data_IF_839353298821
#
_entry.id   IF_839353298821
#
_cell.length_a   1.000
_cell.length_b   1.000
_cell.length_c   1.000
_cell.angle_alpha   90.00
_cell.angle_beta   90.00
_cell.angle_gamma   90.00
#
_symmetry.space_group_name_H-M   'P 1'
#
loop_
_entity.id
_entity.type
_entity.pdbx_description
1 polymer ?
#
# COMPACT_ATOMS: atom_id res chain seq x y z
N UNK A 1 1.66 17.06 25.50
CA UNK A 1 0.68 16.48 24.02
C UNK A 1 1.26 14.97 24.05
N UNK A 2 2.41 14.56 23.66
CA UNK A 2 3.23 13.16 23.66
C UNK A 2 2.84 12.58 24.53
N UNK A 3 2.91 12.87 25.50
CA UNK A 3 2.28 11.74 26.94
C UNK A 3 0.91 10.56 26.69
N UNK A 4 0.49 12.13 26.10
CA UNK A 4 -1.25 11.55 26.36
C UNK A 4 -1.25 10.81 25.22
N UNK A 5 -0.96 10.80 24.14
CA UNK A 5 -0.75 10.23 22.49
C UNK A 5 -0.40 9.04 23.05
N UNK A 6 0.84 8.91 23.41
CA UNK A 6 1.49 7.57 23.69
C UNK A 6 0.77 6.16 24.84
N UNK A 7 -0.05 7.20 25.61
CA UNK A 7 -0.93 6.83 26.60
C UNK A 7 -2.23 6.00 25.91
N UNK A 8 -2.62 6.92 25.56
CA UNK A 8 -3.99 6.50 24.30
C UNK A 8 -3.39 5.11 23.64
N UNK A 9 -1.93 5.34 22.58
CA UNK A 9 -1.79 4.21 21.78
C UNK A 9 -1.50 2.88 22.85
N UNK A 10 -0.96 3.34 23.92
CA UNK A 10 -0.53 1.70 24.90
C UNK A 10 -2.01 1.35 25.30
N UNK A 11 -2.64 1.91 25.72
CA UNK A 11 -4.24 1.52 25.81
C UNK A 11 -4.81 0.76 24.54
N UNK A 12 -5.12 1.07 23.40
CA UNK A 12 -5.27 0.31 22.16
C UNK A 12 -4.16 -0.73 21.70
N UNK A 13 -3.14 -0.70 22.09
CA UNK A 13 -2.66 -1.85 21.40
C UNK A 13 -3.05 -3.45 21.80
N UNK A 14 -3.62 -4.17 23.09
CA UNK A 14 -3.42 -5.43 23.08
C UNK A 14 -5.06 -5.50 22.74
N UNK A 15 -6.65 -4.75 22.88
CA UNK A 15 -7.53 -4.76 22.11
C UNK A 15 -6.71 -5.39 20.51
N UNK A 16 -6.10 -4.20 19.56
CA UNK A 16 -5.74 -4.30 18.56
C UNK A 16 -4.73 -5.36 17.58
N UNK A 17 -3.79 -5.71 18.20
CA UNK A 17 -3.64 -7.26 18.32
C UNK A 17 -4.30 -8.34 18.63
N UNK A 18 -5.49 -8.59 19.52
CA UNK A 18 -6.03 -9.66 19.48
C UNK A 18 -7.32 -9.36 18.39
N UNK A 19 -7.69 -8.03 17.94
CA UNK A 19 -8.50 -8.14 16.53
C UNK A 19 -7.49 -8.99 15.09
N UNK A 20 -6.50 -8.38 15.02
CA UNK A 20 -5.48 -9.02 14.12
C UNK A 20 -5.10 -10.08 13.68
N UNK A 21 -4.71 -10.70 15.19
CA UNK A 21 -4.16 -12.15 15.36
C UNK A 21 -5.82 -13.02 14.89
N UNK A 22 -6.87 -12.36 15.51
CA UNK A 22 -8.31 -12.97 15.38
C UNK A 22 -8.39 -13.03 13.83
N UNK A 23 -8.58 -12.31 12.75
CA UNK A 23 -8.34 -11.73 10.92
C UNK A 23 -7.42 -12.80 10.54
N UNK A 24 -6.20 -12.82 10.86
CA UNK A 24 -5.11 -13.89 10.45
C UNK A 24 -5.49 -15.08 10.68
N UNK A 25 -6.04 -15.18 11.64
CA UNK A 25 -6.58 -16.99 11.98
C UNK A 25 -7.77 -16.98 11.52
N UNK A 26 -8.39 -16.25 11.18
CA UNK A 26 -10.04 -16.55 10.24
C UNK A 26 -9.40 -16.74 8.59
N UNK A 27 -8.53 -16.35 8.42
CA UNK A 27 -8.09 -16.06 7.05
C UNK A 27 -7.78 -17.51 6.69
N UNK A 28 -8.30 -17.55 5.65
CA UNK A 28 -8.23 -18.86 4.85
C UNK A 28 -7.65 -19.48 3.82
N UNK A 29 -6.52 -18.38 3.49
CA UNK A 29 -5.25 -17.64 2.60
C UNK A 29 -4.44 -18.75 2.63
N UNK A 30 -3.36 -19.09 1.62
CA UNK A 30 -2.51 -19.66 2.14
C UNK A 30 -1.16 -18.77 0.81
N UNK A 31 0.03 -19.61 1.49
CA UNK A 31 1.27 -18.73 0.51
C UNK A 31 1.15 -18.80 -0.50
N UNK A 32 1.59 -17.94 -2.03
CA UNK A 32 1.73 -17.89 -3.07
C UNK A 32 3.10 -18.64 -3.25
N UNK A 33 3.06 -19.06 -4.42
CA UNK A 33 4.38 -20.33 -5.15
C UNK A 33 5.00 -19.02 -5.60
N UNK A 34 5.17 -17.92 -5.02
CA UNK A 34 6.04 -17.36 -6.13
C UNK A 34 6.93 -15.94 -5.14
N UNK A 35 7.72 -15.33 -5.57
CA UNK A 35 8.03 -14.18 -4.45
C UNK A 35 7.27 -12.85 -4.77
N UNK A 36 6.55 -12.50 -3.80
CA UNK A 36 5.60 -11.73 -3.95
C UNK A 36 6.19 -10.17 -3.46
N UNK A 37 6.37 -9.32 -3.80
CA UNK A 37 7.26 -8.02 -3.79
C UNK A 37 6.09 -6.86 -3.43
N UNK A 38 5.62 -6.63 -4.34
CA UNK A 38 4.15 -5.72 -4.36
C UNK A 38 3.05 -6.12 -3.44
N UNK A 39 2.02 -5.90 -2.82
CA UNK A 39 0.96 -6.07 -2.21
C UNK A 39 0.21 -4.60 -2.40
N UNK A 40 -1.37 -4.97 -2.91
CA UNK A 40 -2.05 -4.20 -2.71
C UNK A 40 -3.02 -4.06 -1.40
N UNK A 41 -3.32 -3.20 -1.24
CA UNK A 41 -4.70 -3.11 0.51
C UNK A 41 -5.57 -2.28 0.51
N UNK A 42 -6.57 -2.39 1.47
CA UNK A 42 -6.81 -1.35 1.29
C UNK A 42 -6.70 -0.39 1.93
N UNK A 43 -7.18 0.89 2.27
CA UNK A 43 -6.51 2.44 2.93
C UNK A 43 -7.51 2.78 3.66
N UNK A 44 -8.74 2.46 4.13
CA UNK A 44 -9.57 2.90 5.09
C UNK A 44 -9.82 1.60 6.48
N UNK A 45 -9.94 1.92 7.57
CA UNK A 45 -10.23 0.95 8.50
C UNK A 45 -11.51 0.21 8.47
N UNK A 46 -11.46 -0.63 8.31
CA UNK A 46 -12.88 -1.36 7.88
C UNK A 46 -12.67 -2.67 8.67
N UNK A 47 -13.96 -3.42 8.85
CA UNK A 47 -13.65 -4.84 9.17
C UNK A 47 -13.48 -5.64 7.53
N UNK A 48 -14.25 -4.99 7.02
CA UNK A 48 -14.12 -5.60 5.32
C UNK A 48 -12.64 -5.67 4.87
N UNK A 49 -12.22 -4.62 4.80
CA UNK A 49 -10.72 -3.93 4.79
C UNK A 49 -9.57 -5.31 5.63
N UNK A 50 -9.94 -5.08 6.70
CA UNK A 50 -9.01 -6.44 7.49
C UNK A 50 -8.76 -7.30 7.07
N UNK A 51 -10.54 -8.23 6.72
CA UNK A 51 -10.51 -9.26 6.23
C UNK A 51 -9.38 -9.37 5.02
N UNK A 52 -9.23 -8.56 3.98
CA UNK A 52 -8.76 -8.57 2.76
C UNK A 52 -7.42 -8.49 3.16
N UNK A 53 -6.87 -7.60 4.15
CA UNK A 53 -5.96 -7.04 4.41
C UNK A 53 -4.88 -8.11 5.16
N UNK A 54 -5.52 -9.14 5.93
CA UNK A 54 -5.34 -10.41 6.55
C UNK A 54 -5.15 -11.31 5.62
N UNK A 55 -5.61 -11.44 4.39
CA UNK A 55 -5.75 -12.88 3.56
C UNK A 55 -4.22 -12.23 2.50
N UNK A 56 -4.34 -10.97 2.56
CA UNK A 56 -3.02 -10.40 1.35
C UNK A 56 -1.54 -11.01 2.11
N UNK A 57 -1.72 -10.58 3.23
CA UNK A 57 -0.61 -10.60 4.71
C UNK A 57 -0.71 -12.20 5.02
N UNK A 58 -1.24 -12.82 4.81
CA UNK A 58 -1.00 -14.45 5.06
C UNK A 58 -0.88 -15.24 3.65
N UNK A 59 -1.17 -14.14 2.34
CA UNK A 59 -0.67 -15.14 1.43
C UNK A 59 0.80 -14.82 1.03
N UNK A 60 1.42 -13.75 1.58
CA UNK A 60 2.86 -13.54 1.85
C UNK A 60 3.33 -14.89 1.81
N UNK A 61 4.82 -15.78 1.24
CA UNK A 61 5.69 -16.26 1.74
C UNK A 61 6.24 -16.02 3.08
N UNK A 62 6.94 -16.70 3.64
CA UNK A 62 7.77 -16.41 5.18
C UNK A 62 8.95 -15.68 4.52
N UNK A 63 8.91 -14.57 4.78
CA UNK A 63 9.78 -13.63 3.66
C UNK A 63 10.32 -12.32 4.20
N UNK A 64 11.34 -12.29 4.81
CA UNK A 64 11.67 -11.36 5.88
C UNK A 64 12.26 -9.88 4.99
N UNK A 65 11.17 -8.94 5.07
CA UNK A 65 11.98 -7.96 4.27
C UNK A 65 12.88 -6.85 5.17
N UNK A 66 13.53 -6.12 4.72
CA UNK A 66 13.98 -5.11 5.56
C UNK A 66 14.05 -3.89 5.22
N UNK A 67 13.09 -3.40 4.23
CA UNK A 67 12.25 -1.72 4.30
C UNK A 67 11.23 -2.57 3.24
N UNK A 68 9.90 -1.52 4.01
CA UNK A 68 8.89 -1.61 3.82
C UNK A 68 8.66 -0.13 2.87
N UNK A 69 8.17 -0.08 1.65
CA UNK A 69 7.83 1.21 1.24
C UNK A 69 6.28 1.62 1.19
N UNK A 70 5.97 2.58 1.55
CA UNK A 70 4.00 2.48 1.94
C UNK A 70 3.60 3.47 0.69
N UNK A 71 2.76 3.46 -0.38
CA UNK A 71 2.55 4.48 -1.30
C UNK A 71 0.89 4.39 -0.80
N UNK A 72 0.49 5.43 -0.06
CA UNK A 72 -1.03 5.48 -0.18
C UNK A 72 -1.29 7.44 -0.96
N UNK A 73 -2.66 7.28 -0.84
CA UNK A 73 -3.13 9.00 -1.26
C UNK A 73 -2.94 9.37 -0.06
N UNK A 74 -3.18 11.06 -0.79
CA UNK A 74 -3.58 11.99 0.30
C UNK A 74 -5.14 11.89 0.78
N UNK A 75 -4.95 12.44 2.02
CA UNK A 75 -5.90 12.21 3.02
C UNK A 75 -6.51 13.65 3.32
N UNK A 76 -5.46 14.78 3.07
CA UNK A 76 -5.97 16.21 3.58
C UNK A 76 -6.21 16.84 1.87
N UNK A 77 -6.78 16.09 0.82
CA UNK A 77 -6.89 17.12 -0.28
C UNK A 77 -5.67 16.70 -1.15
N UNK A 78 -5.58 17.14 -2.72
CA UNK A 78 -4.69 17.48 -3.44
C UNK A 78 -3.89 18.16 -3.17
N UNK A 79 -2.52 17.63 -3.70
CA UNK A 79 -1.71 19.32 -3.72
C UNK A 79 -0.51 18.62 -4.48
N UNK A 80 0.12 19.27 -5.54
CA UNK A 80 1.16 18.88 -6.53
C UNK A 80 2.69 18.22 -6.01
N UNK A 81 2.59 17.30 -5.19
CA UNK A 81 4.23 16.75 -5.20
C UNK A 81 3.84 15.52 -4.52
N UNK A 82 5.01 14.19 -4.35
CA UNK A 82 4.80 12.99 -3.51
C UNK A 82 6.30 13.60 -2.34
N UNK A 83 5.31 13.09 -1.23
CA UNK A 83 6.01 13.58 0.51
C UNK A 83 6.80 12.05 0.55
N UNK A 84 7.80 12.23 1.09
CA UNK A 84 8.36 11.69 2.06
C UNK A 84 8.37 11.85 3.10
N UNK A 85 7.85 10.96 4.33
CA UNK A 85 7.94 11.77 5.55
C UNK A 85 9.13 11.94 6.68
N UNK A 86 9.86 12.99 6.81
CA UNK A 86 10.58 13.25 7.35
C UNK A 86 11.22 12.83 8.45
N UNK A 87 10.60 12.24 9.60
CA UNK A 87 10.75 11.66 10.81
C UNK A 87 11.65 10.47 10.71
N UNK A 88 12.64 10.20 11.70
CA UNK A 88 13.40 9.15 12.23
C UNK A 88 12.46 7.91 12.66
N UNK A 89 11.67 8.03 12.55
CA UNK A 89 10.43 6.83 13.56
C UNK A 89 8.78 7.03 12.93
N UNK A 90 8.61 6.20 12.12
CA UNK A 90 7.11 6.13 12.35
C UNK A 90 6.28 5.25 13.75
N UNK A 91 5.27 6.36 14.12
CA UNK A 91 4.67 5.92 15.29
C UNK A 91 3.36 4.71 15.00
N UNK A 92 3.47 3.66 15.87
CA UNK A 92 2.15 2.88 15.78
C UNK A 92 1.87 2.32 16.86
N UNK A 93 0.54 1.96 17.06
CA UNK A 93 -0.09 0.90 18.55
C UNK A 93 0.77 0.09 19.00
N UNK A 94 1.60 -0.92 18.04
CA UNK A 94 2.38 -1.97 18.13
C UNK A 94 3.63 -1.57 18.72
N UNK A 95 4.05 -0.37 18.57
CA UNK A 95 5.35 0.35 18.89
C UNK A 95 5.90 0.89 17.43
N UNK A 96 6.67 1.82 17.64
CA UNK A 96 7.31 2.80 16.34
C UNK A 96 8.35 1.56 15.63
N UNK A 97 8.06 1.92 14.62
CA UNK A 97 8.75 1.38 12.95
C UNK A 97 10.02 2.43 12.66
N UNK A 98 11.45 1.93 12.94
CA UNK A 98 12.48 3.14 12.30
C UNK A 98 11.91 3.40 10.76
N UNK A 99 12.25 4.17 10.62
CA UNK A 99 12.09 4.94 8.85
C UNK A 99 13.73 4.29 7.98
N UNK A 100 13.58 4.06 7.36
CA UNK A 100 14.81 3.70 6.43
C UNK A 100 15.29 5.08 5.78
N UNK A 101 16.00 5.64 6.10
CA UNK A 101 16.84 7.33 6.00
C UNK A 101 17.38 6.99 4.36
N UNK A 102 18.21 6.00 4.47
CA UNK A 102 18.87 5.68 3.08
C UNK A 102 17.59 5.38 1.96
N UNK A 103 17.04 4.74 1.65
CA UNK A 103 16.10 4.52 1.23
C UNK A 103 15.39 6.13 1.20
N UNK A 104 14.94 6.55 1.69
CA UNK A 104 14.09 7.45 1.86
C UNK A 104 14.74 9.29 1.10
N UNK A 105 15.97 8.91 1.10
CA UNK A 105 16.94 10.14 0.54
C UNK A 105 17.15 9.75 -0.91
N UNK A 106 17.20 8.37 -1.11
CA UNK A 106 17.69 8.33 -2.34
C UNK A 106 16.55 8.09 -3.18
N UNK A 107 15.29 7.84 -2.86
CA UNK A 107 13.84 8.45 -3.45
C UNK A 107 13.90 9.69 -3.64
N UNK A 108 14.63 10.85 -2.85
CA UNK A 108 14.02 11.91 -2.77
C UNK A 108 14.87 12.79 -3.70
N UNK A 109 16.70 12.18 -4.50
CA UNK A 109 17.49 12.68 -4.49
C UNK A 109 17.48 12.33 -6.47
N UNK A 110 16.94 11.11 -6.34
CA UNK A 110 16.66 10.78 -7.97
C UNK A 110 15.39 11.59 -8.64
N UNK A 111 14.15 11.78 -7.85
CA UNK A 111 13.39 12.57 -8.56
C UNK A 111 12.97 13.95 -7.72
N UNK A 112 12.74 14.82 -8.75
CA UNK A 112 12.22 15.98 -8.34
C UNK A 112 11.04 16.36 -8.08
N UNK A 113 10.04 15.17 -8.16
CA UNK A 113 8.63 15.09 -8.03
C UNK A 113 8.68 14.41 -6.05
N UNK A 114 9.56 13.88 -5.42
CA UNK A 114 9.40 12.92 -4.30
C UNK A 114 10.81 14.45 -3.19
N UNK A 115 9.39 15.14 -2.51
CA UNK A 115 9.73 15.91 -1.31
C UNK A 115 10.09 15.09 -0.39
N UNK A 116 10.70 15.33 0.90
CA UNK A 116 11.01 15.22 1.92
C UNK A 116 10.41 16.14 2.69
N UNK A 117 8.90 15.96 3.10
CA UNK A 117 7.76 16.76 3.94
C UNK A 117 6.62 15.85 4.09
N UNK A 118 6.38 16.34 5.29
CA UNK A 118 5.41 15.74 6.28
C UNK A 118 3.95 15.69 5.52
N UNK A 119 4.11 17.14 4.89
CA UNK A 119 2.50 17.12 4.50
C UNK A 119 1.52 15.60 4.06
N UNK A 120 0.86 15.42 4.32
CA UNK A 120 0.05 14.36 4.31
C UNK A 120 -0.18 13.12 5.04
N UNK A 121 0.82 13.05 6.24
CA UNK A 121 1.00 12.49 6.61
C UNK A 121 1.03 11.82 7.87
N UNK A 122 0.29 12.95 8.56
CA UNK A 122 -0.03 12.97 9.75
C UNK A 122 -1.84 12.91 10.17
N UNK A 123 -2.70 12.84 9.03
CA UNK A 123 -3.91 12.63 9.20
C UNK A 123 -4.28 11.02 8.37
N UNK A 124 -4.09 10.08 9.40
CA UNK A 124 -4.34 8.67 9.21
C UNK A 124 -4.29 8.23 7.37
N UNK A 125 -3.14 8.12 7.41
CA UNK A 125 -2.84 7.54 5.82
C UNK A 125 -3.09 5.92 5.77
N UNK A 126 -2.92 5.20 4.89
CA UNK A 126 -3.18 3.91 4.62
C UNK A 126 -2.36 3.25 5.52
N UNK A 127 -1.20 3.77 5.40
CA UNK A 127 0.37 2.97 6.15
C UNK A 127 -0.43 2.90 7.75
N UNK A 128 -0.99 3.57 8.17
CA UNK A 128 -1.73 3.56 10.15
C UNK A 128 -2.26 2.26 10.30
N UNK A 129 -3.20 1.82 8.83
CA UNK A 129 -4.13 0.75 8.50
C UNK A 129 -3.27 -0.29 8.61
N UNK A 130 -2.12 -0.56 7.93
CA UNK A 130 -1.19 -1.56 7.48
C UNK A 130 -0.39 -2.29 8.36
N UNK A 131 -0.19 -1.50 8.90
CA UNK A 131 1.24 -1.22 9.59
C UNK A 131 1.27 -1.92 11.30
N UNK A 132 0.32 -1.97 11.50
CA UNK A 132 -0.42 -3.25 12.60
C UNK A 132 -0.48 -4.87 12.14
N UNK A 133 -0.64 -5.04 10.83
CA UNK A 133 -0.55 -6.17 10.23
C UNK A 133 0.92 -6.39 9.96
N UNK A 134 1.71 -5.66 9.35
CA UNK A 134 3.05 -5.81 8.87
C UNK A 134 3.60 -6.00 9.72
N UNK A 135 3.82 -5.53 11.22
CA UNK A 135 4.26 -5.28 12.43
C UNK A 135 4.22 -7.32 13.09
N UNK A 136 2.66 -7.44 12.58
CA UNK A 136 2.54 -9.07 13.00
C UNK A 136 2.71 -10.21 12.42
N UNK A 137 3.19 -10.32 10.83
CA UNK A 137 3.79 -11.02 10.28
C UNK A 137 4.91 -10.77 9.62
N UNK A 138 5.69 -9.70 9.52
CA UNK A 138 6.96 -9.48 9.41
C UNK A 138 8.14 -9.46 10.86
N UNK A 139 9.05 -9.30 10.51
CA UNK A 139 9.94 -9.57 11.50
C UNK A 139 10.56 -7.99 12.24
N UNK A 140 11.80 -7.80 11.96
CA UNK A 140 12.28 -6.00 11.86
C UNK A 140 12.53 -5.88 10.73
N UNK A 141 11.59 -4.79 10.28
CA UNK A 141 12.04 -3.81 8.79
C UNK A 141 11.63 -2.50 9.25
N UNK A 142 12.06 -1.61 8.64
CA UNK A 142 12.37 -0.05 8.72
C UNK A 142 10.70 0.40 7.13
N UNK A 143 10.63 1.62 7.29
CA UNK A 143 9.07 2.25 6.28
C UNK A 143 9.92 3.24 6.08
N UNK A 144 9.21 3.34 4.87
CA UNK A 144 9.15 4.38 4.03
C UNK A 144 7.91 5.03 3.73
N UNK A 145 7.38 5.56 4.20
CA UNK A 145 5.95 6.25 3.89
C UNK A 145 6.14 7.22 2.53
N UNK A 146 5.46 7.23 1.76
CA UNK A 146 4.77 7.93 0.55
C UNK A 146 3.72 8.18 0.45
N UNK A 147 3.50 10.08 0.70
CA UNK A 147 1.84 10.23 0.21
C UNK A 147 1.80 10.67 -1.03
N UNK A 148 1.23 10.37 -1.90
CA UNK A 148 0.57 10.82 -3.50
C UNK A 148 -0.28 11.84 -3.06
N UNK A 149 0.57 13.17 -3.51
CA UNK A 149 -0.52 14.34 -3.12
C UNK A 149 -1.26 14.38 -4.61
N UNK A 150 -0.83 14.33 -5.33
CA UNK A 150 -1.66 14.01 -7.00
C UNK A 150 -1.08 12.94 -7.85
N UNK A 151 -2.05 12.14 -8.56
CA UNK A 151 -2.06 10.83 -9.06
C UNK A 151 -1.59 11.43 -10.39
N UNK A 152 -1.38 12.00 -11.06
CA UNK A 152 -1.30 12.08 -12.30
C UNK A 152 -0.30 11.28 -12.88
N UNK A 153 -0.40 10.83 -13.89
CA UNK A 153 0.57 9.78 -14.81
C UNK A 153 2.01 10.18 -14.63
N UNK A 154 2.33 11.42 -14.89
CA UNK A 154 3.32 11.33 -14.84
C UNK A 154 4.18 11.25 -13.24
N UNK A 155 3.42 11.88 -12.45
CA UNK A 155 3.69 11.31 -11.12
C UNK A 155 3.90 9.79 -10.76
N UNK A 156 3.11 8.94 -11.41
CA UNK A 156 3.01 7.29 -11.59
C UNK A 156 3.90 6.61 -11.99
N UNK A 157 4.54 7.65 -12.89
CA UNK A 157 6.16 6.81 -13.96
C UNK A 157 6.94 6.92 -13.06
N UNK A 158 7.24 8.45 -13.04
CA UNK A 158 8.45 8.66 -11.80
C UNK A 158 8.46 7.91 -10.70
N UNK A 159 7.53 8.00 -9.73
CA UNK A 159 7.35 7.17 -8.64
C UNK A 159 7.50 5.71 -9.27
N UNK A 160 6.80 4.98 -10.24
CA UNK A 160 6.85 3.27 -10.22
C UNK A 160 8.01 3.12 -10.68
N UNK A 161 8.96 4.07 -11.44
CA UNK A 161 10.46 3.96 -12.24
C UNK A 161 11.33 4.07 -10.70
N UNK A 162 11.21 4.91 -9.80
CA UNK A 162 12.37 5.13 -8.60
C UNK A 162 11.72 3.70 -7.69
N UNK A 163 10.95 3.65 -7.32
CA UNK A 163 10.36 1.94 -6.63
C UNK A 163 10.79 1.31 -7.49
N UNK A 164 11.04 1.13 -8.59
CA UNK A 164 11.69 0.20 -9.20
C UNK A 164 12.73 -0.42 -9.37
N UNK A 165 13.68 0.76 -9.40
CA UNK A 165 14.84 0.80 -8.95
C UNK A 165 15.45 0.28 -7.70
N UNK A 166 15.18 0.75 -6.98
CA UNK A 166 14.92 0.87 -5.42
C UNK A 166 14.91 -1.05 -4.88
N UNK A 167 13.77 -1.45 -5.40
CA UNK A 167 13.09 -2.99 -5.36
C UNK A 167 14.48 -4.08 -6.24
N UNK A 168 15.12 -3.21 -7.18
CA UNK A 168 16.44 -4.05 -7.62
C UNK A 168 17.72 -4.27 -6.84
N UNK A 169 17.80 -3.33 -5.74
CA UNK A 169 19.28 -3.89 -5.09
C UNK A 169 18.88 -3.98 -3.79
N UNK A 170 17.90 -4.01 -3.32
CA UNK A 170 16.97 -3.77 -2.44
C UNK A 170 15.79 -4.86 -1.93
N UNK A 171 15.91 -5.72 -0.51
CA UNK A 171 14.97 -6.64 -0.30
C UNK A 171 13.63 -5.75 0.21
N UNK A 172 12.69 -5.01 -0.42
CA UNK A 172 11.95 -4.46 -0.21
C UNK A 172 10.51 -5.03 -0.61
N UNK A 173 9.34 -4.54 0.33
CA UNK A 173 8.29 -4.96 0.21
C UNK A 173 7.55 -3.31 0.26
N UNK A 174 6.57 -3.46 -1.60
CA UNK A 174 6.09 -2.39 -1.74
C UNK A 174 4.32 -2.59 -1.46
N UNK A 175 3.67 -1.45 0.20
CA UNK A 175 2.69 -1.50 0.20
C UNK A 175 1.60 -0.76 -0.52
N UNK A 176 0.77 -0.71 -1.44
CA UNK A 176 -0.05 0.01 -1.91
C UNK A 176 -1.42 0.13 -1.15
N UNK A 177 -1.76 0.91 -0.63
CA UNK A 177 -2.90 1.48 0.02
C UNK A 177 -4.26 2.07 -0.69
N UNK A 178 -5.01 1.25 -1.14
CA UNK A 178 -6.30 1.52 -2.19
C UNK A 178 -7.64 1.29 -1.89
N UNK A 179 -8.40 2.48 -1.84
CA UNK A 179 -10.18 2.06 -2.03
C UNK A 179 -10.89 2.10 -3.06
N UNK A 180 -12.06 1.59 -3.40
CA UNK A 180 -12.75 1.74 -4.79
C UNK A 180 -14.07 2.39 -4.13
N UNK A 181 -14.21 3.47 -4.48
CA UNK A 181 -15.23 4.64 -3.95
C UNK A 181 -16.36 3.76 -4.75
N UNK A 182 -16.26 4.08 -6.05
CA UNK A 182 -17.40 3.53 -7.25
C UNK A 182 -17.25 2.67 -7.86
N UNK A 183 -18.03 1.74 -8.45
CA UNK A 183 -17.89 0.93 -9.58
C UNK A 183 -18.90 0.17 -9.86
N UNK A 184 -18.60 -0.09 -11.31
CA UNK A 184 -19.82 -1.16 -12.51
C UNK A 184 -19.16 -2.58 -12.08
N UNK A 185 -20.15 -3.45 -12.10
CA UNK A 185 -19.59 -4.87 -12.27
C UNK A 185 -18.56 -4.58 -13.50
N UNK A 186 -18.91 -4.34 -14.33
CA UNK A 186 -18.04 -4.32 -15.91
C UNK A 186 -16.96 -3.70 -15.45
N UNK A 187 -16.85 -2.09 -14.27
CA UNK A 187 -15.32 -1.87 -13.62
C UNK A 187 -14.33 -2.82 -13.22
N UNK A 188 -15.49 -3.54 -12.54
CA UNK A 188 -14.64 -5.02 -10.95
C UNK A 188 -13.92 -5.42 -12.25
N UNK A 189 -14.48 -6.15 -13.40
CA UNK A 189 -13.99 -7.14 -14.30
C UNK A 189 -12.87 -6.58 -15.20
N UNK A 190 -12.81 -5.15 -15.39
CA UNK A 190 -12.13 -4.59 -16.23
C UNK A 190 -10.93 -3.93 -15.46
N UNK A 191 -10.78 -3.46 -14.29
CA UNK A 191 -9.41 -3.74 -13.22
C UNK A 191 -9.21 -4.55 -13.13
N UNK A 192 -9.75 -6.26 -12.62
CA UNK A 192 -9.13 -6.92 -12.40
C UNK A 192 -8.54 -7.89 -13.22
N UNK A 193 -9.06 -7.94 -14.42
CA UNK A 193 -8.46 -8.15 -15.64
C UNK A 193 -6.85 -7.51 -16.24
N UNK A 194 -7.07 -5.88 -15.73
CA UNK A 194 -5.35 -5.13 -16.17
C UNK A 194 -4.78 -5.29 -15.12
N UNK A 195 -5.06 -5.72 -13.97
CA UNK A 195 -3.95 -6.02 -12.87
C UNK A 195 -3.36 -7.49 -12.99
N UNK A 196 -4.48 -8.47 -13.78
CA UNK A 196 -3.56 -9.86 -13.67
C UNK A 196 -2.64 -10.23 -14.72
N UNK A 197 -3.10 -9.33 -15.83
CA UNK A 197 -2.69 -8.78 -16.69
C UNK A 197 -1.13 -8.02 -16.82
N UNK A 198 -1.08 -7.81 -16.08
CA UNK A 198 -0.19 -5.99 -15.75
C UNK A 198 -0.04 -5.15 -16.96
N UNK A 199 -1.20 -5.13 -17.20
CA UNK A 199 -1.57 -4.22 -18.80
C UNK A 199 -1.60 -2.73 -18.15
N UNK A 200 -0.67 -2.41 -17.67
CA UNK A 200 -0.50 -0.90 -17.63
C UNK A 200 -1.23 0.12 -18.41
N UNK A 201 -1.34 -0.26 -19.48
CA UNK A 201 -2.16 1.29 -20.49
C UNK A 201 -3.18 0.77 -20.57
N UNK A 202 -3.91 -0.08 -20.01
CA UNK A 202 -5.31 -0.56 -19.81
C UNK A 202 -5.82 -0.22 -18.80
N UNK A 203 -4.95 -0.03 -17.41
CA UNK A 203 -5.12 0.08 -16.24
C UNK A 203 -5.21 1.57 -15.77
N UNK A 204 -3.81 2.38 -16.45
CA UNK A 204 -4.40 3.65 -16.74
C UNK A 204 -5.58 4.52 -17.52
N UNK A 205 -6.04 4.13 -18.83
CA UNK A 205 -7.01 4.41 -19.56
C UNK A 205 -8.56 3.93 -18.25
N UNK A 206 -8.81 2.94 -18.08
CA UNK A 206 -9.43 2.59 -16.66
C UNK A 206 -9.47 4.00 -15.59
N UNK A 207 -8.79 3.82 -14.96
CA UNK A 207 -8.55 4.91 -13.93
C UNK A 207 -8.58 6.16 -14.06
N UNK A 208 -8.73 6.36 -15.46
CA UNK A 208 -7.84 8.42 -15.88
C UNK A 208 -9.91 8.88 -16.39
N UNK A 209 -10.36 7.39 -16.78
CA UNK A 209 -11.60 7.97 -17.22
C UNK A 209 -13.01 7.80 -15.85
N UNK A 210 -12.61 6.83 -15.22
CA UNK A 210 -13.32 7.33 -13.99
C UNK A 210 -15.01 7.26 -14.22
N UNK A 211 -15.49 6.25 -15.54
CA UNK A 211 -16.83 6.03 -16.04
C UNK A 211 -16.78 4.63 -15.06
N UNK A 212 -16.03 3.76 -15.35
CA UNK A 212 -16.63 2.19 -14.85
C UNK A 212 -16.08 2.21 -13.32
N UNK A 213 -15.04 2.64 -12.81
CA UNK A 213 -14.64 2.70 -11.98
C UNK A 213 -13.97 3.74 -11.01
N UNK A 214 -13.85 4.16 -9.81
CA UNK A 214 -13.47 5.14 -9.35
C UNK A 214 -12.70 4.94 -8.06
N UNK A 215 -11.01 5.06 -8.31
CA UNK A 215 -10.17 4.28 -7.25
C UNK A 215 -9.41 5.39 -6.49
N UNK A 216 -9.46 5.81 -4.99
CA UNK A 216 -8.71 6.29 -3.92
C UNK A 216 -7.40 5.63 -4.00
N UNK A 217 -6.01 6.39 -4.40
CA UNK A 217 -4.72 5.39 -4.36
C UNK A 217 -4.44 4.97 -5.79
N UNK A 218 -5.26 5.48 -6.47
CA UNK A 218 -5.00 4.81 -7.86
C UNK A 218 -3.64 5.26 -8.71
N UNK A 219 -2.79 6.08 -8.57
CA UNK A 219 -1.87 6.34 -8.32
C UNK A 219 -1.02 5.28 -7.82
N UNK A 220 -1.04 5.49 -6.82
CA UNK A 220 -0.40 3.82 -6.18
C UNK A 220 -0.30 2.58 -6.84
N UNK A 221 -1.48 2.00 -7.51
CA UNK A 221 -1.61 1.01 -8.19
C UNK A 221 -0.93 1.19 -9.62
N UNK A 222 -0.81 2.49 -9.73
CA UNK A 222 -0.06 2.33 -11.11
C UNK A 222 1.35 2.15 -11.05
N UNK A 223 1.89 2.82 -10.22
CA UNK A 223 3.21 3.07 -9.87
C UNK A 223 4.04 2.00 -9.01
N UNK A 224 2.83 1.15 -8.80
CA UNK A 224 3.23 -0.60 -8.42
C UNK A 224 3.55 -1.78 -9.75
N UNK A 225 2.63 -1.05 -10.62
CA UNK A 225 2.50 -2.30 -11.56
C UNK A 225 3.50 -1.41 -13.04
N UNK A 226 3.74 -0.37 -12.89
CA UNK A 226 5.01 0.16 -13.49
C UNK A 226 6.52 -0.45 -12.65
N UNK A 227 6.58 -0.29 -11.33
CA UNK A 227 7.78 -0.77 -10.51
C UNK A 227 7.77 -2.42 -11.06
N UNK A 228 6.57 -3.53 -10.74
CA UNK A 228 6.59 -4.34 -11.02
C UNK A 228 7.11 -4.88 -12.59
N UNK A 229 6.91 -4.12 -13.69
CA UNK A 229 7.29 -3.85 -14.93
C UNK A 229 9.20 -3.52 -15.03
N UNK A 230 9.31 -3.45 -14.43
CA UNK A 230 10.95 -2.82 -14.12
C UNK A 230 11.70 -4.00 -13.59
N UNK A 231 11.14 -4.71 -12.64
CA UNK A 231 11.33 -5.99 -11.63
C UNK A 231 11.27 -7.35 -12.78
N UNK A 232 10.38 -6.98 -13.80
CA UNK A 232 9.96 -7.87 -14.73
C UNK A 232 9.32 -9.06 -13.70
N UNK A 233 8.06 -8.59 -13.31
CA UNK A 233 7.21 -9.52 -12.20
C UNK A 233 6.64 -10.03 -13.29
N UNK A 234 5.38 -11.03 -13.41
CA UNK A 234 5.07 -11.74 -14.36
C UNK A 234 4.10 -12.71 -13.47
N UNK A 235 3.80 -12.62 -12.44
CA UNK A 235 3.16 -13.48 -11.04
C UNK A 235 2.24 -12.35 -10.10
N UNK A 236 0.60 -12.25 -10.49
CA UNK A 236 -0.20 -11.58 -9.74
C UNK A 236 -1.25 -13.04 -9.29
N UNK A 237 -1.74 -12.58 -8.11
CA UNK A 237 -2.56 -13.21 -7.26
C UNK A 237 -3.07 -12.35 -6.81
N UNK A 238 -4.88 -12.15 -6.88
CA UNK A 238 -5.76 -11.16 -6.03
C UNK A 238 -6.09 -12.08 -5.23
N UNK A 239 -5.99 -12.29 -4.14
CA UNK A 239 -6.72 -12.93 -2.76
C UNK A 239 -8.47 -12.51 -3.08
N UNK A 240 -8.66 -11.18 -2.91
CA UNK A 240 -10.24 -10.68 -2.84
C UNK A 240 -10.26 -9.56 -3.45
N UNK A 241 -11.92 -9.47 -3.72
CA UNK A 241 -12.27 -7.91 -4.67
C UNK A 241 -13.59 -7.83 -4.12
N UNK A 242 -13.85 -6.32 -3.28
CA UNK A 242 -14.94 -6.30 -2.90
C UNK A 242 -15.95 -5.22 -3.45
N UNK A 243 -16.63 -5.28 -4.31
CA UNK A 243 -17.34 -4.22 -5.02
C UNK A 243 -18.09 -3.17 -4.08
N UNK A 244 -18.13 -1.34 -3.89
CA UNK A 244 -18.44 -1.14 -2.83
C UNK A 244 -20.11 -0.69 -2.91
N UNK A 245 -20.37 -0.96 -1.90
CA UNK A 245 -21.97 -0.96 -1.52
C UNK A 245 -22.30 0.78 -1.39
N UNK A 246 -23.91 1.12 -1.20
CA UNK A 246 -23.99 2.06 -0.62
C UNK A 246 -23.64 2.52 0.70
N UNK A 247 -22.91 3.62 0.67
CA UNK A 247 -22.29 4.67 2.01
C UNK A 247 -21.06 3.39 2.72
N UNK A 248 -20.61 2.74 1.89
CA UNK A 248 -19.37 1.99 2.07
C UNK A 248 -18.54 1.75 1.06
N UNK A 249 -17.02 1.95 1.15
CA UNK A 249 -16.12 1.40 -0.09
C UNK A 249 -15.75 -0.14 -0.66
N UNK A 250 -15.52 -0.05 -1.58
CA UNK A 250 -15.17 -1.04 -1.98
C UNK A 250 -13.23 -1.46 -1.71
N UNK A 251 -13.11 -2.62 -1.80
CA UNK A 251 -11.73 -3.11 -1.55
C UNK A 251 -10.75 -4.07 -2.46
N UNK A 252 -9.89 -4.28 -2.73
CA UNK A 252 -8.59 -4.82 -3.30
C UNK A 252 -7.54 -5.43 -2.50
N UNK A 253 -7.82 -6.99 -2.15
CA UNK A 253 -6.24 -7.53 -1.83
C UNK A 253 -5.39 -8.31 -3.37
N UNK A 254 -4.08 -7.90 -3.39
CA UNK A 254 -3.70 -8.55 -4.15
C UNK A 254 -1.73 -8.98 -4.42
N UNK A 255 -1.19 -9.87 -4.61
CA UNK A 255 0.07 -9.94 -4.32
C UNK A 255 0.77 -9.77 -5.94
N UNK A 256 2.11 -8.95 -6.46
CA UNK A 256 2.60 -9.11 -7.35
C UNK A 256 3.84 -9.81 -6.99
N UNK A 257 4.45 -10.10 -8.22
CA UNK A 257 5.87 -10.83 -8.23
C UNK A 257 6.33 -11.47 -9.18
N UNK A 258 7.51 -11.82 -9.03
CA UNK A 258 8.33 -12.92 -9.68
C UNK A 258 7.96 -14.46 -9.45
N UNK A 259 8.31 -15.62 -10.55
CA UNK A 259 7.95 -16.71 -10.46
C UNK A 259 9.63 -17.69 -10.50
#
# INVERSE_FOLDING_TARGET
MQQIEASMLATQRAPLLGQISTLLKESTATPVDFFASIVIVPNTPSLAGGVISADVYKSLSAINFDTVISIAPSGIGEFKRITACSLDQYASPLGDVPVDDRVRNELCDEDDDIFLDDKGHFNHTGLDVQLPFLQSVLGQFSVVPLIMGSETVDFCKELGSAVGEIMFNRNTLVVVCVDILRATPRGMKLFNKALNDLDVPRMMTLLNQENEILVQGKGGVLAAMIAATHRRSTRVHVCDMAAPNEGTHGFVGALIGRG
#
